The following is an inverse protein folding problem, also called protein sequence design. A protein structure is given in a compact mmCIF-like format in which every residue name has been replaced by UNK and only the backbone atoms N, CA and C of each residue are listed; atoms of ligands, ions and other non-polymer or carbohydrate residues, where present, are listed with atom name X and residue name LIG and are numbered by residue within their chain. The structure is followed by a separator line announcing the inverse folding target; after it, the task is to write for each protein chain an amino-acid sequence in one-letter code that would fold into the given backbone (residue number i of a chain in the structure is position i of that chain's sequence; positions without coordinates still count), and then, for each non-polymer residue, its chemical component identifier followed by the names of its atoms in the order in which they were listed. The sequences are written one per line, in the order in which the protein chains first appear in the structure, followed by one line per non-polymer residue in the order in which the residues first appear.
data_IF_488589716083
#
_entry.id   IF_488589716083
#
_cell.length_a   1.000
_cell.length_b   1.000
_cell.length_c   1.000
_cell.angle_alpha   90.00
_cell.angle_beta   90.00
_cell.angle_gamma   90.00
#
_symmetry.space_group_name_H-M   'P 1'
#
loop_
_entity.id
_entity.type
_entity.pdbx_description
1 polymer ?
#
# COMPACT_ATOMS: atom_id res chain seq x y z
N UNK A 1 -62.08 -18.79 -4.16
CA UNK A 1 -61.26 -20.11 -4.48
C UNK A 1 -60.59 -19.00 -5.46
N UNK A 2 -59.19 -19.13 -5.37
CA UNK A 2 -58.08 -18.71 -5.86
C UNK A 2 -58.36 -19.77 -7.77
N UNK A 3 -58.06 -18.42 -8.84
CA UNK A 3 -57.21 -19.82 -10.29
C UNK A 3 -56.63 -20.79 -9.66
N UNK A 4 -55.94 -20.84 -8.57
CA UNK A 4 -54.63 -22.05 -8.00
C UNK A 4 -55.59 -23.07 -7.29
N UNK A 5 -56.38 -23.09 -6.64
CA UNK A 5 -57.84 -23.76 -5.99
C UNK A 5 -57.97 -24.40 -6.51
N UNK A 6 -58.87 -24.01 -7.80
CA UNK A 6 -59.21 -24.55 -9.09
C UNK A 6 -58.56 -25.66 -9.89
N UNK A 7 -57.46 -25.61 -10.25
CA UNK A 7 -56.80 -25.80 -11.12
C UNK A 7 -56.13 -27.18 -9.98
N UNK A 8 -55.68 -27.20 -8.74
CA UNK A 8 -55.46 -27.73 -7.97
C UNK A 8 -56.68 -29.37 -8.33
N UNK A 9 -57.42 -28.94 -7.57
CA UNK A 9 -58.98 -29.44 -7.67
C UNK A 9 -58.76 -30.64 -8.91
N UNK A 10 -59.40 -29.77 -10.54
CA UNK A 10 -58.89 -30.17 -11.50
C UNK A 10 -57.44 -31.44 -11.38
N UNK A 11 -56.73 -30.83 -11.45
CA UNK A 11 -55.56 -31.93 -11.02
C UNK A 11 -55.82 -33.38 -10.40
N UNK A 12 -56.44 -33.37 -8.73
CA UNK A 12 -56.99 -34.30 -8.36
C UNK A 12 -57.99 -34.78 -8.67
N UNK A 13 -58.64 -34.37 -9.68
CA UNK A 13 -60.07 -35.07 -9.86
C UNK A 13 -59.59 -35.68 -11.04
N UNK A 14 -58.98 -35.45 -11.87
CA UNK A 14 -58.15 -35.92 -13.43
C UNK A 14 -56.90 -36.83 -13.32
N UNK A 15 -56.30 -36.94 -12.01
CA UNK A 15 -55.31 -38.14 -11.13
C UNK A 15 -53.69 -37.67 -12.02
N UNK A 16 -54.01 -36.21 -12.55
CA UNK A 16 -52.60 -35.74 -12.72
C UNK A 16 -51.80 -34.88 -12.08
N UNK A 17 -52.36 -34.86 -10.47
CA UNK A 17 -51.34 -33.95 -9.40
C UNK A 17 -49.96 -34.38 -9.61
N UNK A 18 -50.21 -36.04 -9.68
CA UNK A 18 -48.64 -36.42 -9.00
C UNK A 18 -47.62 -35.99 -10.52
N UNK A 19 -48.27 -35.95 -11.50
CA UNK A 19 -47.36 -35.96 -12.44
C UNK A 19 -46.93 -34.10 -12.72
N UNK A 20 -47.47 -33.65 -12.26
CA UNK A 20 -47.75 -32.47 -12.39
C UNK A 20 -46.97 -31.81 -11.54
N UNK A 21 -46.89 -32.43 -10.03
CA UNK A 21 -46.15 -31.90 -8.76
C UNK A 21 -44.32 -32.28 -9.30
N UNK A 22 -44.44 -33.70 -10.15
CA UNK A 22 -43.10 -34.30 -10.54
C UNK A 22 -42.64 -33.36 -11.52
N UNK A 23 -43.27 -32.88 -12.07
CA UNK A 23 -42.63 -31.95 -13.41
C UNK A 23 -42.16 -30.57 -12.48
N UNK A 24 -43.26 -29.85 -11.93
CA UNK A 24 -42.65 -28.94 -10.84
C UNK A 24 -41.25 -29.01 -9.81
N UNK A 25 -41.08 -30.05 -9.41
CA UNK A 25 -40.09 -30.56 -8.58
C UNK A 25 -38.69 -30.33 -9.56
N UNK A 26 -38.80 -31.28 -10.65
CA UNK A 26 -37.98 -30.79 -11.96
C UNK A 26 -37.54 -29.80 -11.85
N UNK A 27 -38.59 -28.99 -12.07
CA UNK A 27 -37.83 -27.65 -12.95
C UNK A 27 -37.22 -26.69 -11.64
N UNK A 28 -37.62 -27.06 -10.31
CA UNK A 28 -37.21 -26.44 -9.06
C UNK A 28 -35.79 -26.77 -9.44
N UNK A 29 -35.22 -28.00 -9.72
CA UNK A 29 -33.94 -28.57 -9.26
C UNK A 29 -33.11 -28.14 -9.88
N UNK A 30 -34.03 -28.14 -11.68
CA UNK A 30 -32.98 -27.65 -12.92
C UNK A 30 -32.46 -25.78 -12.36
N UNK A 31 -33.69 -25.22 -11.63
CA UNK A 31 -33.34 -23.85 -11.53
C UNK A 31 -32.35 -23.65 -10.73
N UNK A 32 -32.55 -24.32 -9.62
CA UNK A 32 -31.54 -24.51 -8.33
C UNK A 32 -30.45 -24.45 -9.21
N UNK A 33 -29.97 -26.25 -10.18
CA UNK A 33 -28.70 -25.98 -10.59
C UNK A 33 -28.26 -24.84 -11.39
N UNK A 34 -28.92 -24.43 -11.61
CA UNK A 34 -28.42 -23.09 -12.73
C UNK A 34 -28.35 -22.15 -12.06
N UNK A 35 -28.88 -21.61 -11.00
CA UNK A 35 -28.71 -20.33 -10.01
C UNK A 35 -26.93 -21.20 -9.70
N UNK A 36 -26.80 -22.65 -8.71
CA UNK A 36 -25.66 -22.70 -8.26
C UNK A 36 -24.44 -22.81 -9.02
N UNK A 37 -24.51 -23.05 -10.72
CA UNK A 37 -23.44 -22.86 -11.27
C UNK A 37 -23.24 -21.61 -11.88
N UNK A 38 -24.31 -20.78 -12.20
CA UNK A 38 -24.13 -19.00 -12.21
C UNK A 38 -23.50 -18.42 -11.01
N UNK A 39 -23.78 -18.87 -9.87
CA UNK A 39 -23.18 -18.16 -8.42
C UNK A 39 -21.25 -18.80 -8.57
N UNK A 40 -20.85 -20.02 -8.84
CA UNK A 40 -19.83 -20.85 -8.93
C UNK A 40 -19.55 -20.02 -10.08
N UNK A 41 -19.69 -19.53 -11.48
CA UNK A 41 -19.03 -19.12 -12.19
C UNK A 41 -18.91 -17.06 -12.04
N UNK A 42 -20.08 -16.68 -11.63
CA UNK A 42 -19.99 -15.27 -10.88
C UNK A 42 -18.19 -15.19 -9.72
N UNK A 43 -18.58 -16.22 -8.94
CA UNK A 43 -17.02 -16.46 -8.11
C UNK A 43 -15.60 -16.85 -8.70
N UNK A 44 -16.14 -17.53 -9.64
CA UNK A 44 -14.44 -17.90 -10.74
C UNK A 44 -14.00 -16.78 -11.38
N UNK A 45 -15.41 -16.20 -12.26
CA UNK A 45 -14.88 -14.77 -12.82
C UNK A 45 -13.92 -13.55 -11.68
N UNK A 46 -14.98 -13.44 -10.30
CA UNK A 46 -14.35 -12.47 -9.58
C UNK A 46 -13.16 -12.46 -9.03
N UNK A 47 -12.67 -13.99 -8.69
CA UNK A 47 -11.47 -14.63 -7.99
C UNK A 47 -10.31 -14.20 -9.37
N UNK A 48 -10.60 -14.36 -10.28
CA UNK A 48 -9.88 -14.46 -11.64
C UNK A 48 -9.30 -12.27 -11.88
N UNK A 49 -10.39 -12.07 -11.46
CA UNK A 49 -10.39 -10.51 -11.38
C UNK A 49 -9.36 -9.92 -10.43
N UNK A 50 -9.91 -10.31 -9.14
CA UNK A 50 -8.80 -9.99 -8.46
C UNK A 50 -7.83 -10.56 -8.10
N UNK A 51 -7.29 -11.61 -8.76
CA UNK A 51 -5.78 -12.15 -9.16
C UNK A 51 -5.31 -11.22 -9.86
N UNK A 52 -5.94 -10.90 -11.07
CA UNK A 52 -5.11 -9.90 -11.89
C UNK A 52 -4.94 -8.21 -12.10
N UNK A 53 -5.97 -7.84 -10.74
CA UNK A 53 -5.76 -6.73 -10.66
C UNK A 53 -4.70 -6.74 -9.41
N UNK A 54 -4.47 -7.75 -8.51
CA UNK A 54 -3.08 -7.65 -7.69
C UNK A 54 -1.79 -7.66 -8.59
N UNK A 55 -1.62 -8.76 -9.58
CA UNK A 55 -0.68 -9.20 -10.41
C UNK A 55 -0.25 -7.75 -11.03
N UNK A 56 -1.31 -7.01 -11.49
CA UNK A 56 -1.07 -5.52 -12.19
C UNK A 56 -0.73 -4.60 -11.33
N UNK A 57 -1.54 -4.42 -9.64
CA UNK A 57 -0.48 -3.87 -9.00
C UNK A 57 0.69 -3.95 -8.48
N UNK A 58 1.35 -5.23 -7.82
CA UNK A 58 2.26 -5.48 -7.78
C UNK A 58 3.33 -5.28 -8.95
N UNK A 59 2.91 -5.63 -10.07
CA UNK A 59 3.88 -4.99 -11.43
C UNK A 59 3.96 -3.56 -11.51
N UNK A 60 2.93 -2.88 -11.08
CA UNK A 60 3.24 -0.97 -11.21
C UNK A 60 4.15 -0.96 -10.18
N UNK A 61 4.23 -1.27 -8.92
CA UNK A 61 4.98 -1.31 -7.59
C UNK A 61 6.35 -1.91 -8.41
N UNK A 62 6.41 -2.78 -8.68
CA UNK A 62 8.00 -2.74 -9.52
C UNK A 62 8.36 -2.35 -10.68
N UNK A 63 7.51 -2.38 -11.56
CA UNK A 63 8.19 -1.12 -12.06
C UNK A 63 8.29 0.43 -11.92
N UNK A 64 7.74 1.27 -11.33
CA UNK A 64 8.00 1.90 -10.09
C UNK A 64 9.99 2.12 -9.65
N UNK A 65 9.51 1.04 -8.40
CA UNK A 65 11.08 0.53 -8.11
C UNK A 65 12.36 0.60 -9.16
N UNK A 66 11.90 -0.34 -9.85
CA UNK A 66 13.08 -0.54 -11.03
C UNK A 66 13.29 0.92 -11.77
N UNK A 67 12.52 2.00 -12.08
CA UNK A 67 12.71 3.26 -12.66
C UNK A 67 13.92 3.94 -11.37
N UNK A 68 13.37 3.96 -10.56
CA UNK A 68 14.00 4.41 -9.12
C UNK A 68 13.98 5.73 -8.81
N UNK A 69 13.12 5.89 -9.23
CA UNK A 69 11.97 7.38 -9.68
C UNK A 69 11.03 7.26 -8.36
N UNK A 70 10.63 7.97 -6.91
CA UNK A 70 9.24 8.04 -5.89
C UNK A 70 8.68 9.41 -5.60
N UNK A 71 7.88 9.57 -6.50
CA UNK A 71 7.41 10.90 -5.88
C UNK A 71 8.68 12.12 -5.97
N UNK A 72 9.46 11.99 -7.07
CA UNK A 72 10.45 12.90 -7.25
C UNK A 72 11.35 12.75 -6.62
N UNK A 73 11.87 11.86 -5.90
CA UNK A 73 12.85 11.44 -5.06
C UNK A 73 13.59 10.03 -5.94
N UNK A 74 14.74 10.15 -6.23
CA UNK A 74 15.66 9.40 -6.62
C UNK A 74 16.19 8.19 -5.67
N UNK A 75 15.88 6.78 -5.90
CA UNK A 75 16.74 5.62 -4.78
C UNK A 75 18.01 5.52 -5.85
N UNK A 76 18.79 5.08 -4.46
CA UNK A 76 19.83 4.89 -4.92
C UNK A 76 20.24 3.76 -5.29
N UNK A 77 21.24 3.19 -6.27
CA UNK A 77 21.23 1.27 -6.72
C UNK A 77 21.80 0.97 -5.41
N UNK A 78 22.26 1.41 -4.48
CA UNK A 78 22.69 0.52 -3.37
C UNK A 78 22.74 1.38 -1.75
N UNK A 79 22.22 1.45 -0.80
CA UNK A 79 22.24 1.92 0.34
C UNK A 79 22.95 1.03 1.31
N UNK A 80 23.74 1.61 2.27
CA UNK A 80 24.38 0.97 3.57
C UNK A 80 23.38 1.59 4.72
N UNK A 81 22.72 0.48 5.34
CA UNK A 81 21.99 0.15 6.76
C UNK A 81 22.72 -0.31 7.73
N UNK A 82 22.29 -0.27 8.70
CA UNK A 82 22.48 -0.98 9.96
C UNK A 82 21.74 -2.17 10.44
N UNK A 83 21.87 -3.17 10.91
CA UNK A 83 20.96 -4.18 11.31
C UNK A 83 21.19 -4.56 12.18
N UNK A 84 20.95 -4.39 13.59
CA UNK A 84 21.50 -5.56 14.79
C UNK A 84 23.12 -5.64 15.01
N UNK A 85 23.52 -4.04 14.77
CA UNK A 85 25.03 -3.50 14.87
C UNK A 85 25.94 -4.12 13.43
N UNK A 86 25.24 -4.54 12.88
CA UNK A 86 25.88 -5.21 11.29
C UNK A 86 25.31 -4.14 9.91
N UNK A 87 26.41 -3.72 9.34
CA UNK A 87 26.70 -3.04 8.31
C UNK A 87 26.13 -3.91 6.49
N UNK A 88 24.71 -3.77 6.60
CA UNK A 88 24.00 -4.53 5.32
C UNK A 88 23.79 -3.50 4.13
N UNK A 89 24.60 -3.82 3.43
CA UNK A 89 23.77 -3.97 1.47
C UNK A 89 22.71 -3.63 1.47
N UNK A 90 21.64 -2.87 1.21
CA UNK A 90 20.20 -2.92 0.23
C UNK A 90 19.97 -2.22 -0.82
N UNK A 91 19.61 -3.17 -1.41
CA UNK A 91 19.10 -2.59 -3.03
C UNK A 91 17.26 -2.28 -3.43
N UNK A 92 16.97 -1.41 -4.50
CA UNK A 92 15.48 -1.32 -4.70
C UNK A 92 15.19 -2.44 -4.70
N UNK A 93 15.94 -3.68 -5.06
CA UNK A 93 15.23 -5.37 -5.10
C UNK A 93 14.74 -5.46 -3.58
N UNK A 94 15.57 -5.46 -2.75
CA UNK A 94 15.46 -6.05 -1.09
C UNK A 94 14.14 -5.39 -1.03
N UNK A 95 14.10 -3.86 -1.48
CA UNK A 95 12.69 -2.57 -1.03
C UNK A 95 11.66 -3.45 -1.35
N UNK A 96 11.50 -3.90 -2.84
CA UNK A 96 10.22 -4.61 -3.36
C UNK A 96 10.40 -5.74 -2.53
N UNK A 97 11.13 -6.68 -2.10
CA UNK A 97 11.20 -7.75 -1.41
C UNK A 97 10.55 -7.82 0.37
N UNK A 98 11.03 -6.32 0.47
CA UNK A 98 10.43 -5.97 1.87
C UNK A 98 9.10 -5.17 1.86
N UNK A 99 8.39 -5.13 0.48
CA UNK A 99 6.88 -4.85 0.23
C UNK A 99 6.28 -6.24 0.17
N UNK A 100 6.81 -6.41 -0.31
CA UNK A 100 5.44 -7.53 -1.66
C UNK A 100 5.85 -9.06 -0.61
N UNK A 101 7.34 -9.41 0.04
CA UNK A 101 7.63 -10.98 0.51
C UNK A 101 7.02 -11.25 1.66
N UNK A 102 5.89 -12.38 1.70
CA UNK A 102 4.76 -12.37 2.61
C UNK A 102 6.71 -13.91 3.85
N UNK A 103 6.24 -12.94 5.33
CA UNK A 103 7.26 -13.97 5.91
C UNK A 103 6.13 -15.00 7.06
N UNK A 104 6.23 -16.44 6.90
CA UNK A 104 5.28 -16.67 7.84
C UNK A 104 6.00 -16.73 9.44
N UNK A 105 4.66 -16.48 10.26
CA UNK A 105 5.39 -16.28 11.69
C UNK A 105 5.34 -17.65 12.38
N UNK A 106 5.19 -17.50 13.64
CA UNK A 106 5.26 -18.81 14.54
C UNK A 106 4.30 -19.47 14.70
N UNK A 107 3.29 -18.71 14.67
CA UNK A 107 1.71 -18.73 14.95
C UNK A 107 1.18 -19.28 13.33
N UNK A 108 1.73 -19.18 12.31
CA UNK A 108 1.32 -19.31 10.67
C UNK A 108 0.79 -18.21 9.60
N UNK A 109 0.51 -16.85 10.68
CA UNK A 109 0.37 -16.15 9.94
C UNK A 109 1.27 -15.29 8.53
N UNK A 110 1.03 -15.13 7.90
CA UNK A 110 1.91 -14.50 6.66
C UNK A 110 1.71 -13.00 6.60
N UNK A 111 2.90 -12.17 6.52
CA UNK A 111 2.92 -10.53 7.03
C UNK A 111 4.24 -10.11 6.19
N UNK A 112 4.05 -9.36 5.67
CA UNK A 112 5.43 -8.65 4.81
C UNK A 112 5.78 -7.79 6.01
N UNK A 113 7.56 -7.44 5.65
CA UNK A 113 8.53 -7.15 6.92
C UNK A 113 7.78 -5.57 6.61
N UNK A 114 7.46 -4.94 5.67
CA UNK A 114 6.69 -3.27 5.93
C UNK A 114 5.19 -3.89 7.03
N UNK A 115 4.57 -4.34 6.92
CA UNK A 115 3.00 -4.58 7.71
C UNK A 115 4.18 -4.52 9.22
N UNK A 116 4.57 -6.06 9.07
CA UNK A 116 4.89 -6.23 10.99
C UNK A 116 5.81 -4.47 11.05
N UNK A 117 6.89 -3.87 10.59
CA UNK A 117 7.46 -2.64 10.51
C UNK A 117 6.27 -1.56 10.99
N UNK A 118 4.98 -1.65 10.42
CA UNK A 118 4.03 -1.00 10.81
C UNK A 118 3.50 -1.24 12.10
N UNK A 119 2.94 -2.58 12.25
CA UNK A 119 2.42 -3.08 13.78
C UNK A 119 3.40 -3.40 14.84
N UNK A 120 4.58 -2.76 14.37
CA UNK A 120 5.26 -2.65 15.58
C UNK A 120 5.53 -1.12 15.95
N UNK A 121 5.33 0.17 15.30
CA UNK A 121 5.17 1.11 15.11
C UNK A 121 5.00 1.30 16.73
N UNK A 122 5.10 3.17 17.19
CA UNK A 122 4.65 3.28 18.60
C UNK A 122 3.91 4.08 18.00
N UNK A 123 2.18 4.99 18.63
CA UNK A 123 1.32 5.50 18.31
C UNK A 123 1.59 6.94 17.62
N UNK A 124 2.93 7.24 18.63
CA UNK A 124 3.23 8.30 18.42
C UNK A 124 4.08 8.77 17.20
N UNK A 125 4.70 7.41 16.36
CA UNK A 125 5.44 7.53 14.96
C UNK A 125 4.00 7.55 14.07
N UNK A 126 3.29 6.33 14.50
CA UNK A 126 2.44 6.61 13.47
C UNK A 126 1.37 7.79 13.51
N UNK A 127 0.98 8.57 14.59
CA UNK A 127 0.75 9.90 14.23
C UNK A 127 1.54 10.58 13.44
N UNK A 128 2.43 11.23 13.54
CA UNK A 128 3.49 11.65 12.75
C UNK A 128 3.66 11.05 11.68
N UNK A 129 3.74 9.72 11.11
CA UNK A 129 3.78 9.63 9.60
C UNK A 129 2.44 9.97 9.20
N UNK A 130 0.68 9.70 9.55
CA UNK A 130 0.17 10.49 9.03
C UNK A 130 -0.17 12.20 9.10
N UNK A 131 0.75 12.31 9.86
CA UNK A 131 0.71 13.83 10.04
C UNK A 131 1.48 14.07 8.85
N UNK A 132 2.35 14.08 8.55
CA UNK A 132 3.10 14.19 7.97
C UNK A 132 3.11 14.39 6.08
N UNK A 133 2.29 12.88 5.91
CA UNK A 133 1.61 12.59 4.48
C UNK A 133 0.67 13.42 4.59
N UNK A 134 -0.62 13.62 5.42
CA UNK A 134 -1.35 14.73 5.23
C UNK A 134 -1.26 15.73 5.07
N UNK A 135 0.19 16.70 5.38
CA UNK A 135 0.41 17.51 5.02
C UNK A 135 1.12 17.86 3.45
N UNK A 136 1.97 16.78 3.30
CA UNK A 136 1.83 16.66 1.80
C UNK A 136 1.20 16.78 0.86
N UNK A 137 -0.19 16.12 1.30
CA UNK A 137 -1.50 16.50 0.51
C UNK A 137 -2.11 17.87 0.62
N UNK A 138 -2.00 18.43 1.53
CA UNK A 138 -2.66 20.00 2.05
C UNK A 138 -1.99 20.82 1.18
N UNK A 139 -0.18 20.33 1.37
CA UNK A 139 0.33 21.56 0.72
C UNK A 139 0.45 21.43 -1.11
N UNK A 140 0.10 19.93 -1.26
CA UNK A 140 0.53 19.54 -2.63
C UNK A 140 1.92 19.48 -2.81
N UNK A 141 2.65 19.50 -2.13
CA UNK A 141 4.02 19.19 -2.07
C UNK A 141 4.82 18.01 -2.32
N UNK A 142 5.82 17.82 -2.28
CA UNK A 142 6.54 15.98 -2.69
C UNK A 142 7.53 16.18 -1.68
N UNK A 143 8.06 14.79 -1.38
CA UNK A 143 9.09 14.47 -0.41
C UNK A 143 10.11 14.88 -0.60
N UNK A 144 10.73 15.58 -1.82
CA UNK A 144 12.17 16.40 -1.94
C UNK A 144 11.58 17.62 -1.39
N UNK A 145 10.48 18.45 -1.07
CA UNK A 145 10.04 19.37 -0.75
C UNK A 145 10.75 19.27 0.85
N UNK A 146 9.81 18.39 1.57
CA UNK A 146 10.07 18.01 2.75
C UNK A 146 11.53 17.92 3.46
N UNK A 147 12.60 17.16 2.46
CA UNK A 147 13.72 17.43 2.27
C UNK A 147 14.69 18.55 2.62
N UNK A 148 13.85 19.57 1.74
CA UNK A 148 14.70 20.68 1.55
C UNK A 148 14.46 21.58 2.63
N UNK A 149 13.47 21.15 3.28
CA UNK A 149 12.72 22.17 4.53
C UNK A 149 13.00 21.65 5.67
N UNK A 150 13.67 20.39 5.84
CA UNK A 150 14.26 19.79 6.86
C UNK A 150 15.68 20.54 6.84
N UNK A 151 16.73 20.34 5.61
CA UNK A 151 18.03 21.23 5.19
C UNK A 151 17.72 22.51 5.66
N UNK A 152 17.13 23.18 5.32
CA UNK A 152 17.23 24.47 5.61
C UNK A 152 16.65 25.11 6.65
N UNK A 153 15.75 24.05 7.75
CA UNK A 153 15.99 24.09 9.44
C UNK A 153 16.92 23.74 10.12
N UNK A 154 18.30 22.51 9.63
CA UNK A 154 19.57 22.39 10.25
C UNK A 154 20.23 23.55 10.03
N UNK A 155 20.32 24.28 9.23
CA UNK A 155 21.08 25.08 8.83
C UNK A 155 20.85 26.51 9.73
N UNK A 156 19.61 26.84 9.75
CA UNK A 156 18.77 28.12 10.65
C UNK A 156 19.21 27.58 12.14
N UNK A 157 19.26 26.48 12.57
CA UNK A 157 19.73 25.51 13.43
C UNK A 157 21.21 26.01 13.89
N UNK A 158 22.05 25.70 13.21
CA UNK A 158 23.19 25.61 13.08
C UNK A 158 24.01 27.41 13.18
N UNK A 159 23.42 27.85 12.33
CA UNK A 159 23.52 29.44 12.21
C UNK A 159 22.77 30.40 13.24
N UNK A 160 22.07 29.90 13.99
CA UNK A 160 22.03 30.01 15.66
C UNK A 160 22.56 29.99 16.65
N UNK A 161 23.14 28.76 16.55
CA UNK A 161 24.31 28.00 17.24
C UNK A 161 25.50 29.38 17.36
N UNK A 162 25.89 29.13 16.07
CA UNK A 162 27.24 29.94 15.61
C UNK A 162 26.92 31.91 15.93
N UNK A 163 25.95 32.34 15.99
CA UNK A 163 25.47 32.99 16.32
C UNK A 163 25.31 33.95 17.76
N UNK A 164 24.86 32.53 19.02
CA UNK A 164 25.03 32.35 19.82
C UNK A 164 26.31 32.61 20.51
N UNK A 165 27.14 31.47 19.93
CA UNK A 165 28.93 31.50 20.09
C UNK A 165 29.51 32.65 20.06
N UNK A 166 28.95 33.89 19.03
CA UNK A 166 30.11 34.93 18.73
C UNK A 166 29.31 35.83 19.53
N UNK A 167 29.10 35.89 20.78
CA UNK A 167 28.66 37.18 21.29
C UNK A 167 30.03 37.57 22.22
N UNK A 168 31.38 37.25 21.53
CA UNK A 168 32.65 37.75 21.59
C UNK A 168 33.32 38.33 20.83
N UNK A 169 33.70 39.44 20.40
CA UNK A 169 34.62 40.24 19.81
C UNK A 169 34.64 39.51 18.09
N UNK A 170 33.81 40.77 16.96
CA UNK A 170 34.34 40.53 15.72
C UNK A 170 33.53 40.38 14.48
N UNK A 171 33.49 41.24 14.02
CA UNK A 171 32.57 41.74 12.83
C UNK A 171 32.79 40.17 11.86
N UNK A 172 31.89 39.12 11.30
CA UNK A 172 31.81 38.01 10.70
C UNK A 172 31.62 39.00 9.32
N UNK A 173 31.87 39.01 8.19
CA UNK A 173 31.87 39.20 6.73
C UNK A 173 31.27 38.52 6.89
N UNK A 174 29.67 38.36 6.20
CA UNK A 174 29.07 37.32 5.55
C UNK A 174 29.90 37.42 4.04
N UNK A 175 30.65 36.60 3.98
CA UNK A 175 30.46 36.25 2.27
C UNK A 175 29.27 35.52 2.14
N UNK A 176 28.70 35.64 0.65
CA UNK A 176 27.09 34.90 0.26
C UNK A 176 28.43 33.80 -0.04
N UNK A 177 27.51 32.54 0.05
CA UNK A 177 27.52 31.45 -0.45
C UNK A 177 27.90 31.07 -1.60
N UNK A 178 29.13 31.28 -2.54
CA UNK A 178 28.78 30.97 -4.14
C UNK A 178 27.76 29.59 -4.34
N UNK A 179 26.95 29.84 -4.91
CA UNK A 179 25.79 28.82 -5.58
C UNK A 179 27.01 27.54 -5.90
N UNK A 180 27.43 27.17 -6.12
CA UNK A 180 27.58 25.91 -6.96
C UNK A 180 26.77 24.70 -6.84
N UNK A 181 26.23 24.61 -7.76
CA UNK A 181 24.88 23.90 -7.92
C UNK A 181 25.58 22.94 -8.61
N UNK A 182 25.62 21.78 -7.98
CA UNK A 182 25.48 20.10 -8.18
C UNK A 182 26.76 19.15 -7.71
N UNK A 183 26.82 19.31 -6.66
CA UNK A 183 27.80 18.60 -5.45
C UNK A 183 27.69 17.97 -4.43
N UNK A 184 26.92 18.72 -3.97
CA UNK A 184 26.17 18.64 -2.19
C UNK A 184 25.43 17.08 -2.27
N UNK A 185 24.72 16.60 -3.35
CA UNK A 185 23.55 15.71 -2.78
C UNK A 185 24.13 14.21 -2.77
N UNK A 186 25.52 13.98 -2.94
CA UNK A 186 26.29 13.16 -3.13
C UNK A 186 27.05 12.18 -2.15
N UNK A 187 27.04 13.07 -0.72
CA UNK A 187 27.86 12.67 0.54
C UNK A 187 26.54 12.61 1.52
N UNK A 188 25.37 12.84 2.00
CA UNK A 188 24.84 12.42 2.54
C UNK A 188 24.72 10.95 3.33
N UNK A 189 25.71 10.70 3.91
CA UNK A 189 25.63 9.52 4.98
C UNK A 189 24.81 9.55 5.83
N UNK A 190 23.25 9.26 5.91
CA UNK A 190 22.52 8.71 7.29
C UNK A 190 23.00 7.85 8.15
N UNK A 191 23.48 8.35 9.16
CA UNK A 191 24.07 7.67 10.58
C UNK A 191 22.47 7.32 11.49
#
# INVERSE_FOLDING_TARGET
ASLNDNYIKYLKDSGGLYDEAKAQLANLQNADKQRDENEAKQAEAYRKQQEAETIAYWKGIKDTIDKREIGGYKLPESLVKEVNGQKVTVTPNDFYDYLSRGIKDEDGNIATAYERALANQSPEEATNQELLSAWLMFTGGTYKDLVKMAINNEQVKTLKLVAKGNKGHGTVRITKPQTNNNKAIDNIQFS
#
